data_IF_168115671707
#
_entry.id   IF_168115671707
#
_cell.length_a   1.000
_cell.length_b   1.000
_cell.length_c   1.000
_cell.angle_alpha   90.00
_cell.angle_beta   90.00
_cell.angle_gamma   90.00
#
_symmetry.space_group_name_H-M   'P 1'
#
loop_
_entity.id
_entity.type
_entity.pdbx_description
1 polymer ?
#
# COMPACT_ATOMS: atom_id res chain seq x y z
N UNK A 1 14.10 -7.05 -19.84
CA UNK A 1 14.24 -6.28 -18.94
C UNK A 1 12.44 -5.79 -18.14
N UNK A 2 12.78 -6.21 -16.88
CA UNK A 2 11.55 -5.72 -16.24
C UNK A 2 11.52 -4.71 -15.48
N UNK A 3 10.71 -3.69 -16.20
CA UNK A 3 10.48 -1.70 -15.84
C UNK A 3 9.14 -1.50 -15.04
N UNK A 4 9.54 -1.48 -14.06
CA UNK A 4 8.40 -1.30 -13.04
C UNK A 4 7.66 0.24 -13.50
N UNK A 5 8.09 1.36 -14.03
CA UNK A 5 7.66 2.18 -14.60
C UNK A 5 6.88 2.52 -15.60
N UNK A 6 6.94 1.01 -16.74
CA UNK A 6 6.27 0.77 -17.95
C UNK A 6 5.57 -0.44 -17.31
N UNK A 7 5.61 -1.42 -16.54
CA UNK A 7 4.03 -2.48 -16.30
C UNK A 7 4.61 -2.55 -15.14
N UNK A 8 3.82 -2.27 -13.76
CA UNK A 8 3.76 -2.86 -12.60
C UNK A 8 3.69 -3.65 -12.31
N UNK A 9 3.00 -4.89 -12.82
CA UNK A 9 3.49 -6.45 -12.42
C UNK A 9 3.92 -7.15 -13.56
N UNK A 10 5.38 -6.73 -14.06
CA UNK A 10 6.63 -7.42 -14.41
C UNK A 10 6.73 -7.89 -12.88
N UNK A 11 7.64 -8.97 -13.22
CA UNK A 11 8.62 -9.99 -12.30
C UNK A 11 10.08 -10.28 -13.29
N UNK A 12 10.91 -10.52 -12.48
CA UNK A 12 12.27 -11.27 -12.80
C UNK A 12 12.61 -12.12 -11.65
N UNK A 13 13.37 -12.95 -12.00
CA UNK A 13 14.08 -14.03 -11.36
C UNK A 13 15.33 -13.13 -10.83
N UNK A 14 15.98 -13.02 -9.36
CA UNK A 14 16.48 -12.16 -8.64
C UNK A 14 18.20 -13.04 -9.14
N UNK A 15 19.00 -11.90 -9.53
CA UNK A 15 20.25 -12.15 -9.81
C UNK A 15 21.49 -11.82 -8.93
N UNK A 16 22.62 -12.16 -8.64
CA UNK A 16 23.91 -11.61 -7.62
C UNK A 16 24.43 -11.49 -8.75
N UNK A 17 25.21 -10.05 -8.49
CA UNK A 17 26.42 -9.55 -9.16
C UNK A 17 27.28 -9.12 -8.67
N UNK A 18 28.27 -10.15 -9.07
CA UNK A 18 29.95 -10.02 -8.43
C UNK A 18 30.57 -8.39 -8.89
N UNK A 19 30.55 -7.55 -8.33
CA UNK A 19 31.54 -6.30 -8.83
C UNK A 19 32.75 -6.01 -8.27
N UNK A 20 34.25 -6.16 -9.00
CA UNK A 20 35.18 -6.25 -8.34
C UNK A 20 35.73 -4.56 -8.99
N UNK A 21 36.30 -3.61 -8.46
CA UNK A 21 37.16 -2.82 -9.06
C UNK A 21 38.35 -3.80 -9.67
N UNK A 22 39.09 -3.60 -10.67
CA UNK A 22 40.31 -4.49 -10.49
C UNK A 22 41.34 -3.09 -10.53
N UNK A 23 42.17 -2.82 -10.09
CA UNK A 23 43.03 -1.98 -9.88
C UNK A 23 43.46 -1.12 -11.13
N UNK A 24 42.99 -1.21 -12.13
CA UNK A 24 43.76 -0.62 -13.36
C UNK A 24 41.90 0.67 -13.72
N UNK A 25 41.17 -0.08 -12.86
CA UNK A 25 40.08 0.72 -13.32
C UNK A 25 39.02 0.16 -13.85
N UNK A 26 39.18 -1.19 -14.35
CA UNK A 26 38.06 -1.85 -15.91
C UNK A 26 37.03 -2.50 -14.49
N UNK A 27 36.13 -2.73 -14.89
CA UNK A 27 34.89 -4.24 -13.79
C UNK A 27 35.16 -5.08 -14.59
N UNK A 28 35.67 -6.66 -13.77
CA UNK A 28 35.40 -7.64 -13.56
C UNK A 28 34.24 -7.94 -13.58
N UNK A 29 32.73 -8.03 -14.56
CA UNK A 29 31.69 -8.34 -14.60
C UNK A 29 31.69 -10.11 -14.98
N UNK A 30 31.79 -10.42 -13.55
CA UNK A 30 31.18 -12.24 -13.31
C UNK A 30 30.39 -12.64 -13.70
N UNK A 31 29.86 -13.54 -14.14
CA UNK A 31 28.91 -14.06 -15.04
C UNK A 31 27.32 -13.92 -13.88
N UNK A 32 26.38 -13.52 -13.68
CA UNK A 32 25.45 -13.38 -13.19
C UNK A 32 24.77 -14.44 -12.02
N UNK A 33 24.63 -14.82 -10.56
CA UNK A 33 24.35 -16.10 -10.06
C UNK A 33 22.77 -15.97 -10.03
N UNK A 34 21.93 -16.70 -10.60
CA UNK A 34 20.79 -17.33 -10.80
C UNK A 34 20.15 -17.34 -9.23
N UNK A 35 19.51 -16.95 -7.82
CA UNK A 35 18.76 -17.24 -7.42
C UNK A 35 17.71 -17.91 -6.84
N UNK A 36 17.70 -19.51 -6.96
CA UNK A 36 16.50 -19.97 -6.78
C UNK A 36 15.77 -19.57 -5.99
N UNK A 37 14.08 -19.70 -6.90
CA UNK A 37 13.35 -19.21 -6.29
C UNK A 37 12.98 -17.76 -5.64
N UNK A 38 13.87 -16.85 -5.78
CA UNK A 38 13.62 -15.47 -6.04
C UNK A 38 13.23 -15.08 -6.68
N UNK A 39 12.23 -14.25 -6.49
CA UNK A 39 11.72 -13.43 -7.78
C UNK A 39 11.55 -11.98 -6.99
N UNK A 40 12.13 -11.35 -8.35
CA UNK A 40 12.04 -9.48 -7.54
C UNK A 40 10.54 -8.52 -8.86
N UNK A 41 9.73 -8.65 -8.01
CA UNK A 41 8.45 -7.94 -8.62
C UNK A 41 8.91 -6.09 -8.14
N UNK A 42 7.63 -5.54 -8.71
CA UNK A 42 7.87 -3.96 -8.65
C UNK A 42 8.00 -3.41 -7.23
N UNK A 43 7.01 -4.15 -6.16
CA UNK A 43 6.87 -4.02 -4.55
C UNK A 43 6.94 -5.16 -3.79
N UNK A 44 7.92 -4.86 -2.53
CA UNK A 44 8.51 -5.88 -1.73
C UNK A 44 7.45 -6.82 -1.58
N UNK A 45 6.38 -6.75 -1.16
CA UNK A 45 5.07 -7.67 -0.80
C UNK A 45 4.94 -8.67 -2.33
N UNK A 46 5.34 -8.01 -3.43
CA UNK A 46 4.98 -9.22 -4.26
C UNK A 46 6.12 -9.54 -5.09
N UNK A 47 7.15 -9.51 -4.67
CA UNK A 47 8.45 -10.19 -4.63
C UNK A 47 8.17 -11.29 -3.48
N UNK A 48 8.33 -11.14 -2.29
CA UNK A 48 8.07 -11.73 -1.14
C UNK A 48 6.90 -12.91 -1.40
N UNK A 49 5.98 -12.60 -1.87
CA UNK A 49 4.67 -13.54 -2.16
C UNK A 49 4.73 -14.56 -3.04
N UNK A 50 5.61 -14.18 -4.28
CA UNK A 50 5.77 -14.81 -5.57
C UNK A 50 7.60 -15.56 -5.16
N UNK A 51 8.29 -15.29 -4.36
CA UNK A 51 9.30 -16.27 -3.89
C UNK A 51 9.28 -17.02 -3.02
N UNK A 52 9.81 -17.76 -3.32
CA UNK A 52 9.90 -19.17 -2.41
C UNK A 52 11.03 -19.56 -1.43
N UNK A 53 11.49 -20.26 -0.16
CA UNK A 53 12.36 -20.47 0.09
C UNK A 53 13.67 -21.45 -0.29
N UNK A 54 13.59 -22.01 -1.56
CA UNK A 54 14.20 -23.02 -1.97
C UNK A 54 15.77 -23.14 -1.72
N UNK A 55 16.39 -21.18 -1.96
CA UNK A 55 18.00 -21.24 -1.36
C UNK A 55 18.32 -21.68 -0.32
N UNK A 56 17.52 -21.25 0.34
CA UNK A 56 17.79 -21.50 2.15
C UNK A 56 18.12 -23.07 2.26
N UNK A 57 17.63 -24.32 1.43
CA UNK A 57 17.48 -25.55 1.77
C UNK A 57 18.91 -26.12 1.05
N UNK A 58 19.26 -25.52 -0.24
CA UNK A 58 20.78 -25.50 -0.88
C UNK A 58 21.88 -24.85 -0.24
N UNK A 59 22.83 -26.12 0.06
CA UNK A 59 24.07 -25.10 0.91
C UNK A 59 24.89 -24.25 -0.06
N UNK A 60 24.93 -24.77 -1.38
CA UNK A 60 25.94 -24.13 -2.50
C UNK A 60 25.21 -22.82 -2.93
N UNK A 61 23.71 -22.40 -3.29
CA UNK A 61 22.90 -21.14 -3.25
C UNK A 61 23.29 -20.47 -1.67
N UNK A 62 22.84 -21.10 -0.70
CA UNK A 62 23.18 -20.42 0.57
C UNK A 62 24.26 -19.52 0.91
N UNK A 63 25.56 -20.65 1.02
CA UNK A 63 26.88 -20.11 0.64
C UNK A 63 27.28 -19.20 -0.15
N UNK A 64 26.98 -19.25 -1.42
CA UNK A 64 26.87 -18.25 -2.47
C UNK A 64 26.28 -16.94 -2.04
N UNK A 65 24.83 -16.91 -1.87
CA UNK A 65 24.49 -16.05 -0.78
C UNK A 65 24.68 -15.04 -0.33
N UNK A 66 25.60 -15.58 0.61
CA UNK A 66 26.23 -15.29 1.93
C UNK A 66 27.35 -14.79 1.41
N UNK A 67 28.39 -14.93 0.71
CA UNK A 67 29.69 -14.56 0.18
C UNK A 67 28.99 -13.05 -0.43
N UNK A 68 28.18 -13.06 -1.18
CA UNK A 68 27.88 -11.78 -2.04
C UNK A 68 26.82 -10.74 -0.92
N UNK A 69 26.46 -11.05 0.21
CA UNK A 69 25.98 -10.08 0.96
C UNK A 69 27.39 -9.64 2.15
N UNK A 70 28.01 -10.32 2.26
CA UNK A 70 29.15 -10.12 3.26
C UNK A 70 30.26 -8.74 2.21
N UNK A 71 30.22 -9.24 0.91
CA UNK A 71 31.04 -8.89 -0.02
C UNK A 71 30.40 -7.35 -0.04
N UNK A 72 28.74 -7.29 -0.05
CA UNK A 72 28.46 -6.00 -0.80
C UNK A 72 28.19 -4.78 0.55
N UNK A 73 27.80 -5.56 1.78
CA UNK A 73 27.79 -4.39 3.38
C UNK A 73 28.97 -4.23 4.01
N UNK A 74 30.25 -5.11 3.75
CA UNK A 74 31.46 -4.93 4.69
C UNK A 74 31.50 -4.82 5.80
N UNK A 75 30.35 -6.17 6.42
CA UNK A 75 29.67 -6.44 7.36
C UNK A 75 30.81 -7.67 7.88
N UNK A 76 31.97 -7.42 8.14
CA UNK A 76 32.83 -8.66 8.41
C UNK A 76 32.43 -8.82 9.88
N UNK A 77 32.33 -7.93 10.65
CA UNK A 77 32.68 -7.58 12.07
C UNK A 77 31.31 -7.74 13.08
N UNK A 78 30.15 -7.75 12.33
CA UNK A 78 29.17 -7.74 13.64
C UNK A 78 28.27 -8.79 13.49
N UNK A 79 28.43 -10.24 12.56
CA UNK A 79 27.99 -11.37 12.73
C UNK A 79 28.61 -12.87 12.29
N UNK A 80 28.81 -13.60 14.01
CA UNK A 80 29.23 -14.66 13.02
C UNK A 80 28.63 -15.72 12.19
N UNK A 81 28.94 -15.45 10.80
CA UNK A 81 28.15 -15.84 10.01
C UNK A 81 28.39 -17.65 9.48
N UNK A 82 29.17 -18.09 10.18
CA UNK A 82 29.97 -19.44 10.11
C UNK A 82 28.39 -20.60 10.79
N UNK A 83 28.01 -20.13 11.54
CA UNK A 83 26.93 -20.51 12.25
C UNK A 83 25.85 -20.79 11.15
N UNK A 84 25.27 -20.24 10.11
CA UNK A 84 24.56 -20.60 9.08
C UNK A 84 24.69 -21.85 8.52
N UNK A 85 23.36 -22.53 8.65
CA UNK A 85 23.01 -24.05 8.48
C UNK A 85 21.88 -23.81 7.18
N UNK A 86 21.60 -24.53 6.30
CA UNK A 86 21.00 -24.88 5.22
C UNK A 86 19.35 -25.09 6.25
N UNK A 87 18.66 -25.26 5.41
CA UNK A 87 17.34 -25.50 6.11
C UNK A 87 17.37 -27.21 5.95
N UNK A 88 16.71 -27.50 6.70
CA UNK A 88 16.72 -29.12 6.60
C UNK A 88 15.06 -29.60 6.04
N UNK A 89 14.55 -30.42 4.68
CA UNK A 89 13.87 -30.48 4.41
C UNK A 89 13.34 -32.10 4.52
N UNK A 90 12.39 -32.51 5.03
CA UNK A 90 12.09 -33.98 5.67
C UNK A 90 10.31 -33.94 5.34
N UNK A 91 10.00 -34.81 4.09
CA UNK A 91 8.25 -35.07 4.02
C UNK A 91 8.06 -35.30 4.82
N UNK A 92 8.28 -36.16 5.90
CA UNK A 92 7.22 -36.89 7.31
C UNK A 92 7.17 -35.97 8.07
N UNK A 93 7.79 -34.49 8.14
CA UNK A 93 7.82 -33.97 9.45
C UNK A 93 7.26 -32.02 8.75
N UNK A 94 7.39 -31.93 7.59
CA UNK A 94 7.82 -30.84 6.81
C UNK A 94 6.49 -31.09 5.65
N UNK A 95 5.76 -30.45 6.19
CA UNK A 95 3.95 -29.48 5.55
C UNK A 95 4.77 -28.91 4.17
N UNK A 96 5.70 -27.76 4.07
CA UNK A 96 5.62 -27.30 2.87
C UNK A 96 7.48 -27.71 2.01
N UNK A 97 7.23 -28.29 1.07
CA UNK A 97 8.19 -28.10 -0.18
C UNK A 97 8.98 -27.16 0.01
N UNK A 98 10.08 -27.32 -0.43
CA UNK A 98 11.23 -26.07 -0.67
C UNK A 98 10.59 -24.77 -1.49
N UNK A 99 10.41 -25.49 -2.54
CA UNK A 99 9.61 -25.04 -4.16
C UNK A 99 8.16 -23.96 -3.73
N UNK A 100 7.53 -24.36 -2.09
CA UNK A 100 6.53 -23.63 -1.96
C UNK A 100 6.50 -21.92 -2.14
N UNK A 101 5.49 -21.38 -3.07
CA UNK A 101 5.85 -19.79 -2.80
C UNK A 101 5.01 -19.23 -1.08
N UNK A 102 6.00 -18.67 -0.91
CA UNK A 102 5.84 -17.65 0.46
C UNK A 102 4.14 -17.53 0.41
N UNK A 103 3.68 -16.98 -0.62
CA UNK A 103 2.31 -16.46 -0.05
C UNK A 103 1.57 -17.73 -0.09
N UNK A 104 1.66 -19.13 -0.21
CA UNK A 104 0.83 -20.11 0.32
C UNK A 104 1.39 -20.55 1.50
N UNK A 105 2.38 -19.96 2.13
CA UNK A 105 3.06 -20.73 3.74
C UNK A 105 1.95 -19.10 4.39
N UNK A 106 2.00 -18.21 3.93
CA UNK A 106 1.77 -17.13 4.70
C UNK A 106 -0.04 -17.38 5.07
N UNK A 107 -0.39 -17.87 3.62
CA UNK A 107 -2.06 -17.94 4.05
C UNK A 107 -2.29 -18.91 4.87
N UNK A 108 -1.47 -19.62 4.65
CA UNK A 108 -1.46 -21.37 6.18
C UNK A 108 -0.81 -20.98 7.08
N UNK A 109 -0.44 -19.23 7.47
CA UNK A 109 -0.27 -19.19 9.08
C UNK A 109 1.35 -19.29 8.82
N UNK A 110 1.69 -19.79 8.85
CA UNK A 110 3.23 -20.56 8.04
C UNK A 110 3.48 -21.95 9.48
N UNK A 111 2.17 -22.63 9.78
CA UNK A 111 1.99 -23.84 10.43
C UNK A 111 2.45 -24.88 9.99
N UNK A 112 3.67 -25.83 10.19
CA UNK A 112 4.01 -26.93 9.83
C UNK A 112 3.05 -28.31 10.28
N UNK A 113 3.14 -28.10 12.03
CA UNK A 113 2.22 -28.59 12.23
C UNK A 113 1.33 -28.34 13.28
N UNK A 114 0.17 -28.92 12.97
CA UNK A 114 -1.03 -28.49 14.73
C UNK A 114 -0.72 -29.65 15.82
N UNK A 115 0.27 -28.67 16.49
CA UNK A 115 0.40 -29.93 17.86
C UNK A 115 -0.96 -29.63 18.84
N UNK A 116 -2.09 -29.56 18.63
CA UNK A 116 -3.24 -29.64 19.78
C UNK A 116 -3.06 -30.48 20.89
N UNK A 117 -1.91 -29.48 22.07
CA UNK A 117 -2.51 -30.55 23.22
C UNK A 117 -3.37 -29.86 24.40
N UNK A 118 -4.51 -29.06 23.48
CA UNK A 118 -5.50 -28.09 24.68
C UNK A 118 -6.16 -29.08 24.75
N UNK A 119 -7.00 -29.44 26.06
CA UNK A 119 -8.00 -29.62 26.25
C UNK A 119 -9.26 -28.84 26.38
N UNK A 120 -9.74 -28.28 25.46
CA UNK A 120 -11.16 -27.73 25.84
C UNK A 120 -11.72 -27.45 26.44
N UNK A 121 -12.15 -28.79 27.39
CA UNK A 121 -12.66 -28.44 28.39
C UNK A 121 -12.71 -27.42 29.66
N UNK A 122 -11.22 -27.40 29.73
CA UNK A 122 -10.47 -26.52 30.90
C UNK A 122 -10.22 -24.84 29.98
N UNK A 123 -10.60 -24.79 29.33
CA UNK A 123 -10.29 -23.71 28.29
C UNK A 123 -11.46 -23.12 28.45
N UNK A 124 -13.21 -24.19 28.23
CA UNK A 124 -14.27 -23.81 28.03
C UNK A 124 -15.37 -23.45 29.31
N UNK A 125 -14.34 -24.14 30.60
CA UNK A 125 -14.70 -23.92 32.47
C UNK A 125 -13.96 -22.53 32.28
N UNK A 126 -12.69 -22.41 32.16
CA UNK A 126 -11.83 -20.89 32.78
C UNK A 126 -12.91 -19.60 31.72
N UNK A 127 -13.47 -20.12 30.48
CA UNK A 127 -14.02 -18.83 30.01
C UNK A 127 -15.50 -19.18 29.88
N UNK A 128 -16.33 -19.67 30.32
CA UNK A 128 -17.36 -19.85 30.87
C UNK A 128 -18.19 -19.02 32.49
N UNK A 129 -18.14 -17.65 31.48
CA UNK A 129 -18.59 -16.53 32.46
C UNK A 129 -20.11 -16.39 32.99
N UNK A 130 -20.46 -16.79 34.08
CA UNK A 130 -22.10 -16.69 34.26
C UNK A 130 -22.74 -15.36 33.72
N UNK A 131 -21.78 -14.28 33.68
CA UNK A 131 -22.65 -12.95 33.04
C UNK A 131 -21.72 -12.58 32.13
N UNK A 132 -22.25 -12.22 31.05
CA UNK A 132 -21.95 -10.73 29.93
C UNK A 132 -21.61 -9.61 30.41
N UNK A 133 -20.79 -8.85 30.59
CA UNK A 133 -20.69 -7.22 30.73
C UNK A 133 -20.59 -6.29 29.78
N UNK A 134 -21.67 -5.98 29.10
CA UNK A 134 -20.81 -4.96 28.12
C UNK A 134 -20.84 -3.32 28.47
N UNK A 135 -19.47 -3.13 28.42
CA UNK A 135 -19.85 -1.47 28.36
C UNK A 135 -19.71 -0.68 26.97
N UNK A 136 -21.06 0.31 27.06
CA UNK A 136 -21.13 1.03 26.16
C UNK A 136 -20.24 2.33 26.51
N UNK A 137 -19.09 2.93 25.62
CA UNK A 137 -19.00 4.27 25.86
C UNK A 137 -19.75 5.26 24.63
N UNK A 138 -20.67 5.75 25.07
CA UNK A 138 -21.13 7.12 24.84
C UNK A 138 -20.32 7.98 24.66
N UNK A 139 -19.55 8.28 23.65
CA UNK A 139 -18.63 9.32 22.87
C UNK A 139 -19.17 10.67 23.84
N UNK A 140 -19.14 11.13 25.27
CA UNK A 140 -20.00 12.27 25.27
C UNK A 140 -19.10 13.34 24.85
N UNK A 141 -19.35 14.13 23.76
CA UNK A 141 -18.72 15.11 23.22
C UNK A 141 -18.15 15.77 24.32
N UNK A 142 -16.74 16.33 24.31
CA UNK A 142 -15.99 17.27 25.04
C UNK A 142 -15.94 18.45 24.48
N UNK A 143 -16.59 19.56 25.81
CA UNK A 143 -16.88 20.83 25.35
C UNK A 143 -16.23 21.58 24.66
N UNK A 144 -15.00 21.59 23.94
CA UNK A 144 -14.17 21.70 23.34
C UNK A 144 -14.74 21.34 21.84
N UNK A 145 -14.99 20.54 21.40
CA UNK A 145 -15.53 19.41 20.27
C UNK A 145 -16.68 19.78 20.07
N UNK A 146 -17.74 20.68 20.50
CA UNK A 146 -18.94 21.33 21.15
C UNK A 146 -18.66 22.90 19.98
N UNK A 147 -17.63 23.44 20.49
CA UNK A 147 -17.19 25.06 20.35
C UNK A 147 -16.78 24.65 18.71
N UNK A 148 -15.83 24.46 18.76
CA UNK A 148 -15.13 23.61 17.54
C UNK A 148 -16.29 23.69 16.17
N UNK A 149 -17.54 22.92 16.81
CA UNK A 149 -18.52 22.26 15.15
C UNK A 149 -19.45 23.81 15.34
N UNK A 150 -19.40 24.65 16.45
CA UNK A 150 -20.22 25.67 16.50
C UNK A 150 -19.46 26.43 15.59
N UNK A 151 -18.30 27.20 15.22
CA UNK A 151 -17.43 27.91 14.44
C UNK A 151 -17.15 27.48 13.30
N UNK A 152 -16.78 26.04 12.90
CA UNK A 152 -16.95 25.50 11.84
C UNK A 152 -18.39 25.68 11.02
N UNK A 153 -19.22 25.40 11.54
CA UNK A 153 -20.51 25.50 10.89
C UNK A 153 -21.27 27.37 10.59
N UNK A 154 -20.42 28.13 11.64
CA UNK A 154 -21.08 29.60 11.28
C UNK A 154 -19.76 29.91 9.93
N UNK A 155 -18.14 29.40 10.17
CA UNK A 155 -17.37 29.83 9.73
C UNK A 155 -17.55 29.15 7.66
N UNK A 156 -18.20 28.32 7.79
CA UNK A 156 -18.37 27.63 6.43
C UNK A 156 -19.51 28.09 5.54
N UNK A 157 -20.67 28.19 6.69
CA UNK A 157 -21.87 29.08 6.00
C UNK A 157 -21.54 30.30 5.79
N UNK A 158 -21.11 30.90 6.02
CA UNK A 158 -20.17 32.53 5.61
C UNK A 158 -19.39 32.57 4.31
N UNK A 159 -18.89 31.25 4.23
CA UNK A 159 -17.82 31.22 2.90
C UNK A 159 -18.19 30.82 1.64
N UNK A 160 -19.14 29.66 2.28
CA UNK A 160 -20.06 29.14 1.11
C UNK A 160 -21.03 30.05 0.18
N UNK A 161 -21.76 30.87 1.13
CA UNK A 161 -22.79 31.98 0.85
C UNK A 161 -21.68 32.97 -0.01
N UNK A 162 -20.60 33.70 0.40
CA UNK A 162 -19.79 34.24 -0.68
C UNK A 162 -19.28 33.58 -1.58
N UNK A 163 -19.44 32.48 -1.65
CA UNK A 163 -19.10 31.98 -3.15
C UNK A 163 -19.97 31.60 -4.13
N UNK A 164 -21.03 31.07 -3.73
CA UNK A 164 -22.55 31.33 -4.19
C UNK A 164 -23.06 32.16 -4.78
N UNK A 165 -22.95 33.36 -4.08
CA UNK A 165 -23.46 34.67 -4.30
C UNK A 165 -23.10 35.21 -5.45
N UNK A 166 -22.18 35.33 -6.71
CA UNK A 166 -21.87 35.57 -7.30
C UNK A 166 -22.32 34.51 -8.92
N UNK A 167 -22.06 33.40 -8.43
CA UNK A 167 -22.62 32.18 -9.24
C UNK A 167 -24.13 32.31 -9.68
N UNK A 168 -25.34 32.85 -8.14
CA UNK A 168 -26.10 32.94 -8.29
C UNK A 168 -27.02 34.44 -9.21
N UNK A 169 -26.24 35.52 -8.81
CA UNK A 169 -26.14 36.97 -9.38
C UNK A 169 -25.92 36.62 -10.90
N UNK A 170 -24.82 35.74 -11.20
CA UNK A 170 -24.70 35.46 -12.90
C UNK A 170 -25.72 34.71 -13.58
N UNK A 171 -26.23 33.53 -12.62
CA UNK A 171 -27.00 33.18 -13.02
C UNK A 171 -28.77 33.90 -13.77
N UNK A 172 -29.05 34.85 -12.54
CA UNK A 172 -30.26 35.56 -12.58
C UNK A 172 -29.79 36.33 -13.78
N UNK A 173 -28.79 37.45 -13.88
CA UNK A 173 -28.53 38.00 -14.57
C UNK A 173 -28.22 37.66 -16.35
N UNK A 174 -28.04 36.51 -16.54
CA UNK A 174 -28.28 35.21 -17.43
C UNK A 174 -29.40 34.98 -18.15
N UNK A 175 -30.76 34.74 -16.94
CA UNK A 175 -32.11 34.58 -17.37
C UNK A 175 -32.92 35.98 -17.53
N UNK A 176 -32.23 36.86 -17.12
CA UNK A 176 -33.00 38.32 -17.45
C UNK A 176 -32.65 38.58 -18.42
N UNK A 177 -31.45 38.68 -19.04
CA UNK A 177 -30.72 39.16 -19.98
C UNK A 177 -31.78 39.07 -21.72
N UNK A 178 -32.24 37.86 -21.53
CA UNK A 178 -33.12 37.56 -22.83
C UNK A 178 -34.31 38.13 -22.83
N UNK A 179 -34.65 38.57 -21.73
CA UNK A 179 -35.89 39.57 -21.60
C UNK A 179 -35.97 41.52 -21.80
N UNK A 180 -34.61 41.63 -21.39
CA UNK A 180 -34.53 42.86 -21.57
C UNK A 180 -34.19 43.91 -22.61
N UNK A 181 -33.93 42.82 -23.93
CA UNK A 181 -33.57 43.19 -25.06
C UNK A 181 -35.19 43.76 -25.83
N UNK A 182 -35.63 42.97 -25.55
CA UNK A 182 -37.22 43.13 -25.76
C UNK A 182 -38.01 43.82 -25.71
N UNK A 183 -37.56 44.60 -24.42
CA UNK A 183 -38.20 45.88 -23.81
C UNK A 183 -37.89 47.04 -24.14
N UNK A 184 -36.27 47.12 -24.29
CA UNK A 184 -35.83 48.22 -24.58
C UNK A 184 -35.74 48.73 -26.33
N UNK A 185 -36.37 47.37 -27.17
CA UNK A 185 -36.56 47.38 -28.70
C UNK A 185 -37.77 47.79 -28.55
N UNK A 186 -38.95 47.59 -27.82
CA UNK A 186 -40.43 48.32 -27.53
C UNK A 186 -40.44 49.95 -27.45
N UNK A 187 -39.81 50.46 -26.22
CA UNK A 187 -39.78 52.01 -26.08
C UNK A 187 -39.14 52.78 -27.13
N UNK A 188 -38.29 52.50 -28.16
CA UNK A 188 -37.76 52.33 -29.00
C UNK A 188 -38.94 53.22 -30.39
N UNK A 189 -39.23 52.09 -30.37
CA UNK A 189 -39.92 52.06 -31.65
C UNK A 189 -41.54 53.57 -31.73
N UNK A 190 -41.97 53.41 -30.44
CA UNK A 190 -42.79 53.97 -29.92
C UNK A 190 -42.43 55.91 -30.07
N UNK A 191 -41.30 56.09 -29.66
CA UNK A 191 -41.15 57.47 -29.76
C UNK A 191 -40.67 57.78 -31.13
N UNK A 192 -40.33 56.83 -32.31
CA UNK A 192 -39.99 57.13 -33.75
C UNK A 192 -41.70 57.37 -34.11
N UNK A 193 -42.25 56.75 -33.95
CA UNK A 193 -43.76 57.20 -34.61
C UNK A 193 -44.63 58.38 -33.87
N UNK A 194 -44.07 59.07 -32.63
CA UNK A 194 -44.65 60.01 -32.58
C UNK A 194 -44.10 61.08 -32.96
N UNK A 195 -42.81 61.28 -33.81
CA UNK A 195 -42.27 62.25 -34.22
C UNK A 195 -42.96 62.30 -35.64
N UNK A 196 -43.68 61.57 -36.04
CA UNK A 196 -43.70 62.03 -37.68
C UNK A 196 -45.76 61.33 -38.18
N UNK A 197 -46.38 63.03 -37.42
CA UNK A 197 -47.67 62.90 -37.42
C UNK A 197 -47.81 64.72 -37.03
#
# INVERSE_FOLDING_TARGET
DCICATNPRCQSSVVLYKWALLPNGDQDLTTPYLVPGFIAGCFMLDSLQLSTLECFYDETCLSIYYYYIIWTRSIYDIYDWSAAHPLVYDNTSSRFPPETSLSVIVREMMVEQWNFSCSFEQHYEACSPNYCTYSYKTHTYDLLGIIIQMISMIGGLTVALRLITPVIVRIILRLISPQVNTEAEAEGNYLSTIINY
#
